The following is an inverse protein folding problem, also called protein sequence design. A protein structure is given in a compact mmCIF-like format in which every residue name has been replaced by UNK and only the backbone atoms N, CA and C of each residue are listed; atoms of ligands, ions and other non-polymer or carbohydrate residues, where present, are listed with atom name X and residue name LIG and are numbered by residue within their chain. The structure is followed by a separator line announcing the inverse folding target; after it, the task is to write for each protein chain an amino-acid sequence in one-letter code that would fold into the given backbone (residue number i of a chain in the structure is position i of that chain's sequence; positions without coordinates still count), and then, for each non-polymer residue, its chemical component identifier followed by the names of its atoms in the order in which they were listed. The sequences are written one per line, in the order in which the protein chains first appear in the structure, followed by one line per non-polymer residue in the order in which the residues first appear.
data_IF_729339842342
#
_entry.id   IF_729339842342
#
_cell.length_a   1.000
_cell.length_b   1.000
_cell.length_c   1.000
_cell.angle_alpha   90.00
_cell.angle_beta   90.00
_cell.angle_gamma   90.00
#
_symmetry.space_group_name_H-M   'P 1'
#
loop_
_entity.id
_entity.type
_entity.pdbx_description
1 polymer ?
#
# COMPACT_ATOMS: atom_id res chain seq x y z
N UNK A 1 -46.34 -27.21 14.33
CA UNK A 1 -45.93 -26.39 15.26
C UNK A 1 -45.18 -25.00 14.68
N UNK A 2 -45.85 -23.69 14.25
CA UNK A 2 -45.08 -22.75 13.91
C UNK A 2 -45.51 -21.71 15.52
N UNK A 3 -45.03 -20.63 15.07
CA UNK A 3 -44.17 -19.96 14.55
C UNK A 3 -42.59 -19.03 14.55
N UNK A 4 -41.99 -18.98 13.81
CA UNK A 4 -41.69 -17.30 12.96
C UNK A 4 -41.42 -16.65 13.52
N UNK A 5 -40.09 -15.82 14.29
CA UNK A 5 -40.04 -14.60 13.91
C UNK A 5 -38.54 -14.24 13.03
N UNK A 6 -38.71 -13.60 12.04
CA UNK A 6 -38.04 -12.28 10.88
C UNK A 6 -38.01 -11.17 11.79
N UNK A 7 -36.79 -10.89 12.14
CA UNK A 7 -36.76 -9.23 12.46
C UNK A 7 -35.96 -8.45 11.28
N UNK A 8 -37.11 -8.14 10.35
CA UNK A 8 -36.17 -7.00 9.89
C UNK A 8 -35.73 -5.91 10.67
N UNK A 9 -35.03 -4.99 10.27
CA UNK A 9 -34.41 -3.60 11.04
C UNK A 9 -34.36 -2.53 9.60
N UNK A 10 -35.98 -2.29 9.43
CA UNK A 10 -35.75 -1.04 8.28
C UNK A 10 -35.17 0.21 8.46
N UNK A 11 -34.29 1.14 8.59
CA UNK A 11 -34.23 2.02 8.94
C UNK A 11 -34.72 3.28 7.91
N UNK A 12 -36.47 3.84 7.91
CA UNK A 12 -36.45 4.81 7.22
C UNK A 12 -36.23 6.14 7.47
N UNK A 13 -35.48 7.06 6.93
CA UNK A 13 -34.59 8.14 6.90
C UNK A 13 -36.17 9.18 6.22
N UNK A 14 -36.79 9.84 7.06
CA UNK A 14 -38.08 10.92 6.91
C UNK A 14 -37.79 11.58 6.40
N UNK A 15 -38.01 12.69 5.51
CA UNK A 15 -38.12 13.64 4.63
C UNK A 15 -38.87 14.44 5.58
N UNK A 16 -38.07 16.13 5.34
CA UNK A 16 -37.90 17.62 5.39
C UNK A 16 -37.91 18.41 3.93
N UNK A 17 -39.14 18.51 3.29
CA UNK A 17 -39.34 19.62 2.69
C UNK A 17 -39.61 20.47 3.03
N UNK A 18 -38.63 22.06 2.79
CA UNK A 18 -39.16 22.85 3.32
C UNK A 18 -39.66 24.19 1.59
N UNK A 19 -41.05 24.41 2.19
CA UNK A 19 -41.20 25.42 0.90
C UNK A 19 -40.98 27.04 0.64
N UNK A 20 -41.63 27.33 -0.33
CA UNK A 20 -41.17 28.40 -1.08
C UNK A 20 -41.90 29.89 -0.22
N UNK A 21 -41.22 30.97 -0.20
CA UNK A 21 -42.10 32.36 0.66
C UNK A 21 -40.29 32.91 0.15
N UNK A 22 -40.55 34.39 -0.91
CA UNK A 22 -41.50 35.27 -1.58
C UNK A 22 -40.74 36.26 -2.53
N UNK A 23 -41.59 36.42 -3.70
CA UNK A 23 -40.84 37.62 -4.65
C UNK A 23 -40.35 38.79 -4.08
N UNK A 24 -39.53 39.48 -3.66
CA UNK A 24 -39.41 41.44 -3.80
C UNK A 24 -38.89 41.98 -4.36
N UNK A 25 -39.53 42.25 -5.69
CA UNK A 25 -38.52 43.37 -6.85
C UNK A 25 -37.97 44.36 -5.99
N UNK A 26 -36.78 44.34 -5.48
CA UNK A 26 -35.66 45.72 -4.95
C UNK A 26 -34.72 45.72 -6.26
N UNK A 27 -34.55 46.84 -7.19
CA UNK A 27 -33.75 47.63 -7.85
C UNK A 27 -32.38 47.82 -6.81
N UNK A 28 -30.85 46.82 -7.12
CA UNK A 28 -30.03 46.93 -6.79
C UNK A 28 -28.86 48.16 -7.61
N UNK A 29 -29.17 48.87 -7.53
CA UNK A 29 -27.77 50.17 -7.75
C UNK A 29 -26.77 49.45 -8.46
N UNK A 30 -26.26 49.01 -9.50
CA UNK A 30 -24.92 48.94 -10.02
C UNK A 30 -23.59 48.66 -8.90
N UNK A 31 -23.43 47.96 -8.34
CA UNK A 31 -21.97 48.28 -7.62
C UNK A 31 -21.19 47.32 -8.37
N UNK A 32 -19.95 47.89 -8.58
CA UNK A 32 -18.79 47.42 -9.31
C UNK A 32 -18.61 46.42 -9.32
N UNK A 33 -18.88 45.00 -9.87
CA UNK A 33 -18.07 43.63 -9.94
C UNK A 33 -17.05 43.56 -9.19
N UNK A 34 -16.90 43.07 -7.60
CA UNK A 34 -14.89 42.55 -7.24
C UNK A 34 -14.73 41.60 -8.61
N UNK A 35 -13.45 42.39 -9.09
CA UNK A 35 -12.92 41.81 -10.31
C UNK A 35 -12.52 40.11 -9.79
N UNK A 36 -13.13 39.07 -10.42
CA UNK A 36 -12.98 38.04 -10.46
C UNK A 36 -11.86 37.82 -10.49
N UNK A 37 -11.20 37.22 -9.43
CA UNK A 37 -9.38 36.91 -9.23
C UNK A 37 -9.60 35.52 -9.83
N UNK A 38 -9.30 35.58 -11.09
CA UNK A 38 -8.91 34.21 -11.74
C UNK A 38 -7.83 33.57 -11.11
N UNK A 39 -8.15 32.46 -10.18
CA UNK A 39 -7.14 31.54 -9.73
C UNK A 39 -5.76 31.15 -10.36
N UNK A 40 -4.58 31.86 -10.14
CA UNK A 40 -3.35 31.65 -11.26
C UNK A 40 -3.63 30.01 -11.78
N UNK A 41 -3.20 29.92 -12.77
CA UNK A 41 -3.53 28.84 -13.24
C UNK A 41 -2.03 27.64 -12.45
N UNK A 42 -2.78 26.38 -11.46
CA UNK A 42 -2.01 25.89 -10.62
C UNK A 42 -1.22 25.01 -11.32
N UNK A 43 0.00 25.41 -11.47
CA UNK A 43 1.22 24.69 -12.22
C UNK A 43 1.02 23.21 -11.76
N UNK A 44 1.58 21.98 -12.29
CA UNK A 44 2.21 20.80 -11.68
C UNK A 44 3.19 21.02 -10.92
N UNK A 45 3.65 20.43 -9.76
CA UNK A 45 4.50 20.22 -8.42
C UNK A 45 5.56 19.59 -9.40
N UNK A 46 5.69 18.84 -10.48
CA UNK A 46 6.94 18.39 -11.03
C UNK A 46 6.55 18.67 -12.55
N UNK A 47 7.04 18.89 -13.86
CA UNK A 47 6.95 18.66 -15.01
C UNK A 47 6.99 17.13 -15.35
N UNK A 48 5.98 16.44 -16.47
CA UNK A 48 6.23 15.34 -17.03
C UNK A 48 7.48 14.98 -17.24
N UNK A 49 8.22 15.67 -18.29
CA UNK A 49 9.72 15.49 -18.32
C UNK A 49 11.05 15.08 -16.82
N UNK A 50 10.42 16.05 -15.90
CA UNK A 50 10.99 15.87 -14.55
C UNK A 50 10.74 14.78 -13.84
N UNK A 51 9.61 13.99 -14.06
CA UNK A 51 9.40 13.17 -13.52
C UNK A 51 9.88 11.74 -13.72
N UNK A 52 9.79 11.84 -15.35
CA UNK A 52 10.64 10.54 -16.34
C UNK A 52 12.28 11.09 -16.19
N UNK A 53 12.54 11.80 -15.76
CA UNK A 53 14.08 11.41 -14.98
C UNK A 53 14.18 10.83 -13.85
N UNK A 54 13.56 11.47 -13.17
CA UNK A 54 13.41 10.88 -12.15
C UNK A 54 13.12 9.22 -11.74
N UNK A 55 11.94 8.77 -12.52
CA UNK A 55 12.09 7.34 -12.75
C UNK A 55 13.06 6.75 -13.49
N UNK A 56 13.64 7.31 -14.27
CA UNK A 56 15.10 6.63 -15.01
C UNK A 56 16.31 6.94 -14.34
N UNK A 57 16.36 7.55 -13.65
CA UNK A 57 17.30 7.75 -12.64
C UNK A 57 16.94 6.90 -11.30
N UNK A 58 16.19 6.37 -10.81
CA UNK A 58 15.80 5.46 -9.69
C UNK A 58 16.06 3.99 -10.54
N UNK A 59 15.64 3.95 -11.74
CA UNK A 59 15.60 2.25 -12.58
C UNK A 59 17.45 2.40 -12.48
N UNK A 60 18.04 3.41 -13.29
CA UNK A 60 19.35 2.87 -13.46
C UNK A 60 20.11 2.83 -12.20
N UNK A 61 20.00 3.34 -11.34
CA UNK A 61 20.90 3.27 -9.49
C UNK A 61 20.79 2.24 -8.82
N UNK A 62 18.99 1.68 -9.08
CA UNK A 62 18.82 0.75 -8.47
C UNK A 62 19.17 -0.63 -9.46
N UNK A 63 18.94 -0.60 -10.64
CA UNK A 63 20.03 -1.79 -11.57
C UNK A 63 21.01 -2.27 -10.77
N UNK A 64 22.08 -0.79 -10.71
CA UNK A 64 23.19 -0.94 -10.34
C UNK A 64 23.54 -1.06 -8.83
N UNK A 65 22.86 -0.92 -8.11
CA UNK A 65 22.68 -1.71 -6.10
C UNK A 65 22.07 -3.45 -6.89
N UNK A 66 21.01 -3.68 -6.73
CA UNK A 66 20.64 -4.74 -7.14
C UNK A 66 22.18 -5.74 -7.49
N UNK A 67 22.86 -5.18 -9.06
CA UNK A 67 23.79 -6.08 -9.12
C UNK A 67 24.88 -6.24 -8.10
N UNK A 68 24.64 -6.07 -7.33
CA UNK A 68 26.01 -5.86 -6.48
C UNK A 68 25.66 -6.08 -5.21
N UNK A 69 24.48 -6.18 -4.50
CA UNK A 69 23.21 -6.63 -3.35
C UNK A 69 23.72 -5.11 -2.75
N UNK A 70 23.98 -3.87 -2.57
CA UNK A 70 24.57 -2.84 -1.91
C UNK A 70 23.69 -1.97 -1.49
N UNK A 71 23.60 -1.61 0.13
CA UNK A 71 22.23 -0.71 0.40
C UNK A 71 22.66 0.73 -0.23
N UNK A 72 23.76 1.43 0.31
CA UNK A 72 24.25 2.73 0.05
C UNK A 72 24.00 3.37 -1.39
N UNK A 73 23.81 3.06 -2.25
CA UNK A 73 23.23 3.41 -3.86
C UNK A 73 21.69 3.63 -3.23
N UNK A 74 21.21 2.22 -2.72
CA UNK A 74 19.49 2.55 -2.71
C UNK A 74 19.23 3.99 -1.95
N UNK A 75 20.01 4.24 -0.54
CA UNK A 75 20.02 5.43 -0.06
C UNK A 75 19.81 6.70 -1.20
N UNK A 76 20.35 6.70 -1.91
CA UNK A 76 20.17 7.77 -2.93
C UNK A 76 18.98 8.26 -3.51
N UNK A 77 18.26 7.31 -3.80
CA UNK A 77 16.92 6.93 -4.67
C UNK A 77 15.68 6.44 -3.72
N UNK A 78 15.67 6.00 -2.45
CA UNK A 78 14.90 5.52 -1.73
C UNK A 78 14.66 6.26 -0.07
N UNK A 79 13.49 6.44 0.04
CA UNK A 79 13.32 6.98 1.39
C UNK A 79 12.43 5.98 2.27
N UNK A 80 12.65 6.14 3.55
CA UNK A 80 11.30 5.46 4.08
C UNK A 80 10.03 5.18 4.43
N UNK A 81 9.11 4.21 4.07
CA UNK A 81 9.63 3.22 4.67
C UNK A 81 10.26 1.76 3.59
N UNK A 82 10.19 2.30 2.56
CA UNK A 82 10.58 1.18 0.92
C UNK A 82 12.34 1.45 1.24
N UNK A 83 12.88 2.25 1.87
CA UNK A 83 14.36 2.00 1.62
C UNK A 83 14.76 0.83 2.92
N UNK A 84 14.00 0.79 4.09
CA UNK A 84 14.13 -0.36 5.08
C UNK A 84 13.86 -1.03 5.06
N UNK A 85 12.41 -1.80 4.06
CA UNK A 85 12.38 -2.76 3.43
C UNK A 85 12.96 -2.98 2.58
N UNK A 86 13.48 -2.81 1.65
CA UNK A 86 14.88 -3.14 1.02
C UNK A 86 15.95 -3.41 1.46
N UNK A 87 16.61 -2.82 2.11
CA UNK A 87 17.98 -3.53 3.22
C UNK A 87 17.32 -4.25 3.93
N UNK A 88 15.97 -4.56 4.26
CA UNK A 88 16.00 -5.84 5.08
C UNK A 88 15.62 -6.93 3.96
N UNK A 89 15.47 -7.13 2.96
CA UNK A 89 15.07 -7.53 1.70
C UNK A 89 16.71 -8.47 1.47
N UNK A 90 17.79 -7.15 1.18
CA UNK A 90 18.87 -7.47 0.68
C UNK A 90 19.49 -8.36 2.07
N UNK A 91 19.09 -8.55 3.50
CA UNK A 91 19.77 -8.94 4.51
C UNK A 91 19.61 -10.31 4.00
N UNK A 92 18.23 -10.53 3.58
CA UNK A 92 17.50 -11.90 3.83
C UNK A 92 18.16 -12.76 1.90
N UNK A 93 18.16 -11.73 0.98
CA UNK A 93 18.69 -12.37 -0.13
C UNK A 93 20.67 -12.95 0.59
N UNK A 94 21.12 -12.37 0.62
CA UNK A 94 22.15 -13.17 1.62
C UNK A 94 22.08 -14.48 2.08
N UNK A 95 21.47 -14.53 2.78
CA UNK A 95 20.75 -16.54 3.36
C UNK A 95 20.19 -17.26 1.49
N UNK A 96 19.87 -16.73 0.87
CA UNK A 96 19.37 -17.19 -0.18
C UNK A 96 20.36 -18.02 -1.20
N UNK A 97 19.97 -19.00 -1.83
CA UNK A 97 21.00 -19.39 -2.79
C UNK A 97 21.71 -18.81 -3.59
N UNK A 98 22.97 -19.14 -4.47
CA UNK A 98 23.37 -18.75 -5.39
C UNK A 98 22.53 -18.09 -6.57
N UNK A 99 21.72 -19.34 -6.65
CA UNK A 99 20.76 -19.11 -7.68
C UNK A 99 19.83 -18.07 -7.66
N UNK A 100 19.31 -18.11 -6.53
CA UNK A 100 18.05 -17.43 -6.08
C UNK A 100 18.81 -15.27 -6.12
N UNK A 101 19.97 -15.59 -5.69
CA UNK A 101 20.81 -14.35 -6.03
C UNK A 101 21.14 -13.86 -7.14
N UNK A 102 21.55 -14.55 -7.79
CA UNK A 102 21.53 -14.03 -9.55
C UNK A 102 20.34 -14.11 -10.18
N UNK A 103 19.00 -14.99 -9.86
CA UNK A 103 17.87 -14.29 -10.72
C UNK A 103 17.87 -12.63 -9.82
N UNK A 104 17.70 -12.59 -8.90
CA UNK A 104 17.59 -11.05 -8.18
C UNK A 104 18.55 -10.06 -8.55
N UNK A 105 19.70 -10.18 -9.15
CA UNK A 105 20.80 -9.19 -9.69
C UNK A 105 20.04 -8.81 -10.76
N UNK A 106 19.30 -9.97 -11.30
CA UNK A 106 19.10 -9.19 -12.68
C UNK A 106 18.36 -7.88 -13.27
N UNK A 107 18.41 -7.07 -14.02
CA UNK A 107 18.18 -5.93 -14.52
C UNK A 107 16.70 -5.64 -14.77
N UNK A 108 16.20 -5.02 -14.15
CA UNK A 108 14.49 -4.63 -14.70
C UNK A 108 14.57 -3.28 -15.50
N UNK A 109 13.33 -3.13 -16.32
CA UNK A 109 13.36 -2.23 -16.94
C UNK A 109 11.35 -1.53 -16.11
N UNK A 110 10.71 -0.18 -15.99
CA UNK A 110 9.68 0.21 -16.18
C UNK A 110 9.20 1.15 -17.84
N UNK A 111 7.76 0.34 -17.89
CA UNK A 111 7.47 0.31 -19.33
C UNK A 111 6.11 0.95 -19.22
N UNK A 112 5.94 2.00 -20.49
CA UNK A 112 4.42 2.35 -19.91
C UNK A 112 4.42 3.40 -18.69
N UNK A 113 4.91 4.25 -18.94
CA UNK A 113 4.39 5.29 -17.26
C UNK A 113 3.32 5.98 -17.80
N UNK A 114 2.78 6.03 -16.67
CA UNK A 114 1.23 7.29 -16.49
C UNK A 114 1.50 7.44 -14.97
N UNK A 115 1.66 9.23 -15.56
CA UNK A 115 1.91 9.50 -14.07
C UNK A 115 0.90 10.39 -13.31
N UNK A 116 0.71 10.59 -12.48
CA UNK A 116 -0.08 11.31 -11.64
C UNK A 116 0.18 11.97 -10.95
N UNK A 117 0.01 13.84 -11.09
CA UNK A 117 1.22 14.68 -10.87
C UNK A 117 0.42 15.85 -10.38
N UNK A 118 0.31 15.67 -8.65
CA UNK A 118 -0.67 16.62 -8.66
C UNK A 118 -0.38 18.26 -8.30
N UNK A 119 -0.75 19.19 -8.10
CA UNK A 119 -0.25 20.66 -7.97
C UNK A 119 0.61 20.74 -7.33
N UNK A 120 1.31 22.03 -7.80
CA UNK A 120 1.96 22.64 -7.02
C UNK A 120 1.62 23.58 -5.84
N UNK A 121 2.28 22.89 -4.47
CA UNK A 121 1.33 22.98 -3.12
C UNK A 121 0.13 22.22 -2.57
N UNK A 122 -0.09 21.47 -3.53
CA UNK A 122 -1.02 20.42 -2.60
C UNK A 122 -0.50 18.88 -1.88
N UNK A 123 0.75 18.48 -2.38
CA UNK A 123 1.43 17.31 -2.46
C UNK A 123 3.22 17.50 -2.28
N UNK A 124 3.70 17.21 -2.04
CA UNK A 124 5.33 16.70 -1.80
C UNK A 124 5.37 15.58 -3.08
N UNK A 125 4.92 15.05 -2.90
CA UNK A 125 4.94 13.59 -3.89
C UNK A 125 3.86 13.39 -5.52
N UNK A 126 4.16 12.21 -6.09
CA UNK A 126 3.71 12.05 -7.36
C UNK A 126 3.65 10.98 -7.27
N UNK A 127 2.96 10.04 -7.86
CA UNK A 127 2.62 8.64 -8.66
C UNK A 127 2.77 8.69 -10.04
N UNK A 128 3.15 7.16 -10.11
CA UNK A 128 3.35 6.62 -11.06
C UNK A 128 2.72 5.53 -11.51
N UNK A 129 1.97 4.83 -12.27
CA UNK A 129 1.87 3.20 -13.18
C UNK A 129 2.60 2.97 -14.20
N UNK A 130 3.40 1.84 -13.42
CA UNK A 130 4.09 1.74 -14.73
C UNK A 130 3.73 -0.28 -14.71
N UNK A 131 4.56 -0.36 -15.73
CA UNK A 131 4.56 -1.78 -16.39
C UNK A 131 6.21 -2.33 -16.40
N UNK A 132 6.12 -3.32 -15.15
CA UNK A 132 7.81 -3.73 -15.00
C UNK A 132 7.88 -4.53 -15.80
N UNK A 133 9.18 -4.82 -16.63
CA UNK A 133 9.58 -5.78 -17.15
C UNK A 133 10.84 -6.15 -17.32
N UNK A 134 11.78 -6.99 -17.60
CA UNK A 134 12.75 -7.06 -17.72
C UNK A 134 13.26 -8.49 -17.63
N UNK A 135 14.90 -9.06 -17.63
CA UNK A 135 14.77 -10.54 -17.26
C UNK A 135 14.65 -10.94 -15.15
N UNK A 136 14.83 -10.00 -14.37
CA UNK A 136 14.39 -9.89 -13.19
C UNK A 136 12.16 -10.13 -13.08
N UNK A 137 11.69 -9.43 -14.05
CA UNK A 137 10.39 -9.84 -14.29
C UNK A 137 9.75 -10.29 -15.08
N UNK A 138 9.29 -11.43 -15.02
CA UNK A 138 8.64 -12.40 -16.00
C UNK A 138 7.60 -13.44 -15.83
N UNK A 139 6.35 -12.86 -15.74
CA UNK A 139 5.95 -11.97 -16.81
C UNK A 139 5.74 -10.78 -16.42
N UNK A 140 5.38 -9.79 -17.12
CA UNK A 140 5.31 -8.42 -17.12
C UNK A 140 4.26 -8.03 -15.84
N UNK A 141 4.80 -7.25 -14.61
CA UNK A 141 3.74 -6.92 -13.74
C UNK A 141 3.17 -5.08 -13.80
N UNK A 142 1.91 -4.69 -13.31
CA UNK A 142 2.00 -3.69 -13.47
C UNK A 142 2.19 -3.23 -11.66
N UNK A 143 2.69 -1.64 -11.49
CA UNK A 143 3.15 -1.29 -10.43
C UNK A 143 2.68 0.50 -10.26
N UNK A 144 2.26 0.66 -9.11
CA UNK A 144 2.84 1.77 -8.16
C UNK A 144 3.14 2.00 -8.02
N UNK A 145 4.10 3.45 -8.25
CA UNK A 145 5.09 3.96 -7.32
C UNK A 145 4.51 5.11 -6.81
N UNK A 146 5.24 5.48 -5.66
CA UNK A 146 5.08 6.93 -5.26
C UNK A 146 6.91 7.26 -4.77
N UNK A 147 7.08 8.42 -5.82
CA UNK A 147 8.43 9.25 -5.45
C UNK A 147 7.77 10.40 -4.68
N UNK A 148 8.53 10.63 -3.54
CA UNK A 148 8.07 11.84 -2.64
C UNK A 148 9.31 12.59 -2.14
N UNK A 149 8.80 14.08 -2.00
CA UNK A 149 10.08 15.05 -2.02
C UNK A 149 10.89 15.29 -0.86
N UNK A 150 12.25 14.90 -0.30
CA UNK A 150 13.06 14.71 0.49
C UNK A 150 14.06 15.52 1.26
N UNK A 151 13.21 16.75 0.71
CA UNK A 151 14.10 18.10 0.66
C UNK A 151 15.30 18.42 0.38
N UNK A 152 16.65 18.59 -0.03
CA UNK A 152 17.70 18.32 -0.14
C UNK A 152 18.16 17.42 -0.94
N UNK A 153 18.00 16.59 -1.02
CA UNK A 153 17.87 15.11 -1.70
C UNK A 153 16.83 14.80 -2.77
N UNK A 154 16.00 15.63 -3.03
CA UNK A 154 15.00 15.66 -3.70
C UNK A 154 13.78 14.14 -3.74
N UNK A 155 13.61 14.24 -4.56
CA UNK A 155 12.38 13.10 -4.72
C UNK A 155 13.48 11.79 -5.26
N UNK A 156 12.60 10.76 -4.15
CA UNK A 156 13.24 9.52 -3.70
C UNK A 156 11.58 8.82 -3.78
N UNK A 157 12.09 7.42 -4.12
CA UNK A 157 11.27 6.79 -4.30
C UNK A 157 10.87 5.83 -2.44
N UNK A 158 9.56 6.13 -2.22
CA UNK A 158 8.58 6.08 -0.96
C UNK A 158 8.02 4.95 -0.48
N UNK A 159 7.50 4.17 -1.46
CA UNK A 159 6.47 2.85 -1.52
C UNK A 159 6.76 2.53 -3.05
N UNK A 160 6.58 1.49 -3.14
CA UNK A 160 5.93 0.77 -4.53
C UNK A 160 4.83 -0.45 -4.44
N UNK A 161 3.90 -0.96 -4.84
CA UNK A 161 2.75 -1.53 -5.03
C UNK A 161 2.63 -2.55 -6.07
N UNK A 162 2.86 -3.88 -6.41
CA UNK A 162 2.48 -4.75 -7.33
C UNK A 162 0.76 -4.32 -7.30
N UNK A 163 0.55 -4.24 -8.73
CA UNK A 163 -1.61 -4.35 -8.69
C UNK A 163 -1.46 -5.71 -9.70
N UNK A 164 -2.50 -6.13 -9.06
CA UNK A 164 -3.22 -7.26 -9.68
C UNK A 164 -4.56 -7.00 -9.86
N UNK A 165 -4.88 -5.92 -9.66
CA UNK A 165 -6.43 -5.12 -10.29
C UNK A 165 -5.78 -3.82 -10.89
N UNK A 166 -6.96 -3.29 -12.07
CA UNK A 166 -6.63 -2.01 -12.81
C UNK A 166 -6.75 -0.56 -11.76
N UNK A 167 -6.18 0.49 -12.08
CA UNK A 167 -6.36 1.45 -10.81
C UNK A 167 -7.68 2.20 -11.14
N UNK A 168 -8.45 2.64 -10.46
CA UNK A 168 -9.57 3.38 -10.70
C UNK A 168 -8.66 4.80 -11.78
N UNK A 169 -10.05 5.42 -12.38
CA UNK A 169 -9.39 6.51 -13.16
C UNK A 169 -9.50 7.76 -12.35
N UNK A 170 -7.85 8.52 -11.92
CA UNK A 170 -7.54 9.13 -11.04
C UNK A 170 -8.64 10.62 -11.24
N UNK A 171 -9.08 11.24 -10.65
CA UNK A 171 -9.67 12.78 -11.18
C UNK A 171 -8.37 13.65 -11.35
N UNK A 172 -9.03 15.03 -12.14
CA UNK A 172 -7.78 15.56 -12.39
C UNK A 172 -8.45 16.94 -12.28
N UNK A 173 -7.82 17.99 -12.00
CA UNK A 173 -8.26 19.65 -12.37
C UNK A 173 -8.28 19.99 -13.87
N UNK A 174 -8.64 21.01 -14.15
CA UNK A 174 -8.37 21.96 -15.31
C UNK A 174 -7.01 21.76 -16.45
N UNK A 175 -6.01 21.87 -15.47
CA UNK A 175 -4.94 21.87 -15.80
C UNK A 175 -4.10 20.51 -16.40
N UNK A 176 -5.08 19.15 -16.10
CA UNK A 176 -4.80 17.71 -16.00
C UNK A 176 -3.84 17.62 -14.26
N UNK A 177 -3.57 18.12 -13.86
CA UNK A 177 -2.83 17.57 -12.44
C UNK A 177 -3.63 16.86 -11.85
N UNK A 178 -3.33 15.77 -11.25
CA UNK A 178 -4.02 14.71 -10.37
C UNK A 178 -4.51 15.41 -8.62
N UNK A 179 -5.47 14.88 -8.96
CA UNK A 179 -6.31 15.72 -7.05
C UNK A 179 -5.72 14.92 -5.97
N UNK A 180 -5.09 15.17 -4.99
CA UNK A 180 -5.11 14.41 -3.81
C UNK A 180 -6.49 14.55 -2.79
N UNK A 181 -6.02 13.71 -2.42
CA UNK A 181 -7.20 13.41 -1.24
C UNK A 181 -6.74 12.94 -0.14
N UNK A 182 -7.45 13.24 0.98
CA UNK A 182 -7.02 13.17 2.77
C UNK A 182 -7.90 12.38 3.37
N UNK A 183 -7.51 11.03 3.42
CA UNK A 183 -8.31 10.11 4.19
C UNK A 183 -8.11 9.83 5.66
N UNK A 184 -9.52 10.51 5.88
CA UNK A 184 -9.57 10.44 7.71
C UNK A 184 -8.40 9.31 8.00
N UNK A 185 -8.24 9.65 9.42
CA UNK A 185 -7.14 8.70 10.42
C UNK A 185 -8.18 7.63 10.42
N UNK A 186 -9.11 7.43 10.75
CA UNK A 186 -10.17 6.64 10.53
C UNK A 186 -10.35 5.32 9.79
N UNK A 187 -10.18 6.24 8.39
CA UNK A 187 -10.59 5.51 6.94
C UNK A 187 -8.85 4.77 6.63
N UNK A 188 -8.01 5.44 7.33
CA UNK A 188 -6.95 4.61 7.40
C UNK A 188 -6.69 3.65 8.07
N UNK A 189 -6.96 3.78 9.21
CA UNK A 189 -7.06 2.48 10.49
C UNK A 189 -7.76 1.38 10.14
N UNK A 190 -9.19 1.28 9.01
CA UNK A 190 -10.27 0.82 8.45
C UNK A 190 -9.04 -0.08 7.56
N UNK A 191 -8.35 0.38 6.58
CA UNK A 191 -7.71 -0.14 5.76
C UNK A 191 -6.99 -1.21 6.34
N UNK A 192 -5.96 -0.86 7.80
CA UNK A 192 -5.01 -1.59 7.98
C UNK A 192 -5.38 -2.91 8.54
N UNK A 193 -6.23 -2.30 9.36
CA UNK A 193 -7.39 -3.47 9.99
C UNK A 193 -7.87 -4.36 9.21
N UNK A 194 -8.92 -3.97 8.15
CA UNK A 194 -9.28 -5.19 7.00
C UNK A 194 -7.81 -5.73 6.50
N UNK A 195 -6.67 -5.54 6.09
CA UNK A 195 -5.96 -6.25 5.70
C UNK A 195 -5.30 -7.28 6.38
N UNK A 196 -5.20 -6.74 8.27
CA UNK A 196 -4.90 -7.87 9.17
C UNK A 196 -6.00 -8.81 9.77
N UNK A 197 -7.40 -8.48 9.09
CA UNK A 197 -8.50 -9.52 9.36
C UNK A 197 -8.56 -10.71 8.01
N UNK A 198 -7.82 -10.23 6.91
CA UNK A 198 -7.29 -10.97 5.67
C UNK A 198 -6.82 -12.39 6.37
N UNK A 199 -5.81 -12.33 7.15
CA UNK A 199 -4.48 -13.28 7.74
C UNK A 199 -5.59 -14.27 8.77
N UNK A 200 -6.49 -14.00 9.40
CA UNK A 200 -7.31 -15.06 9.93
C UNK A 200 -8.72 -15.46 8.82
N UNK A 201 -8.50 -15.71 7.85
CA UNK A 201 -9.42 -16.95 7.13
C UNK A 201 -10.35 -15.88 5.80
N UNK A 202 -10.12 -14.54 6.41
CA UNK A 202 -11.55 -13.89 5.80
C UNK A 202 -12.56 -14.05 6.43
N UNK A 203 -12.86 -14.49 7.80
CA UNK A 203 -14.39 -15.23 8.11
C UNK A 203 -14.77 -14.55 9.06
N UNK A 204 -14.75 -13.06 9.39
CA UNK A 204 -15.53 -12.09 9.68
C UNK A 204 -16.12 -11.43 8.77
N UNK A 205 -17.57 -11.78 9.64
CA UNK A 205 -18.78 -11.69 8.57
C UNK A 205 -18.65 -9.53 8.43
N UNK A 206 -18.57 -9.12 7.14
CA UNK A 206 -18.12 -7.50 7.32
C UNK A 206 -16.41 -7.27 6.67
N UNK A 207 -15.91 -8.44 6.32
CA UNK A 207 -14.41 -8.22 5.32
C UNK A 207 -14.75 -6.46 4.58
N UNK A 208 -14.05 -5.32 5.24
CA UNK A 208 -14.13 -3.99 3.80
C UNK A 208 -13.98 -4.35 2.70
N UNK A 209 -12.77 -4.87 2.37
CA UNK A 209 -12.18 -5.50 1.05
C UNK A 209 -13.38 -6.24 0.17
N UNK A 210 -14.17 -6.13 -0.50
CA UNK A 210 -14.33 -7.23 -1.17
C UNK A 210 -13.61 -8.05 -2.35
N UNK A 211 -14.14 -8.69 -3.20
CA UNK A 211 -13.48 -9.68 -3.67
C UNK A 211 -12.03 -9.15 -4.60
N UNK A 212 -11.16 -9.67 -4.66
CA UNK A 212 -9.69 -9.35 -5.44
C UNK A 212 -8.86 -10.25 -5.63
N UNK A 213 -7.97 -10.38 -6.79
CA UNK A 213 -7.25 -11.10 -6.76
C UNK A 213 -5.93 -10.99 -5.67
N UNK A 214 -5.45 -9.74 -5.22
CA UNK A 214 -5.01 -9.32 -3.99
C UNK A 214 -5.00 -9.88 -2.48
N UNK A 215 -6.69 -9.67 -2.43
CA UNK A 215 -7.43 -10.22 -1.35
C UNK A 215 -7.44 -11.65 -1.23
N UNK A 216 -7.39 -12.60 -2.80
CA UNK A 216 -7.24 -14.16 -2.94
C UNK A 216 -5.67 -14.49 -2.24
N UNK A 217 -4.70 -13.78 -2.75
CA UNK A 217 -3.40 -14.10 -2.93
C UNK A 217 -3.51 -14.15 -1.18
N UNK A 218 -3.78 -13.22 -0.58
CA UNK A 218 -3.10 -13.43 1.35
C UNK A 218 -4.07 -14.34 2.09
N UNK A 219 -5.04 -14.63 1.73
CA UNK A 219 -6.25 -15.25 2.26
C UNK A 219 -5.51 -17.25 1.99
N UNK A 220 -5.12 -17.11 0.75
CA UNK A 220 -4.92 -18.53 0.30
C UNK A 220 -2.97 -18.75 0.81
N UNK A 221 -2.27 -18.11 0.87
CA UNK A 221 -0.94 -17.68 1.45
C UNK A 221 -1.17 -17.90 3.38
N UNK A 222 -1.98 -17.51 3.70
CA UNK A 222 -2.35 -18.05 5.04
C UNK A 222 -3.09 -19.30 5.39
N UNK A 223 -4.08 -20.04 4.36
CA UNK A 223 -4.16 -21.33 4.25
C UNK A 223 -2.84 -22.16 3.96
N UNK A 224 -2.46 -21.79 2.88
CA UNK A 224 -0.88 -22.42 2.68
C UNK A 224 0.29 -22.56 3.91
N UNK A 225 0.13 -21.53 4.81
CA UNK A 225 1.01 -21.44 6.04
C UNK A 225 0.64 -22.61 7.03
N UNK A 226 -1.38 -22.55 7.12
CA UNK A 226 -1.80 -23.35 8.07
C UNK A 226 -1.53 -24.33 7.88
N UNK A 227 -1.54 -24.68 6.73
CA UNK A 227 -1.12 -26.62 6.20
C UNK A 227 -0.03 -27.01 6.68
N UNK A 228 1.04 -25.73 5.85
CA UNK A 228 2.49 -26.22 6.53
C UNK A 228 2.81 -26.82 7.76
N UNK A 229 2.06 -25.37 8.86
CA UNK A 229 2.28 -25.97 10.10
C UNK A 229 1.83 -27.40 10.58
N UNK A 230 0.36 -27.66 10.11
CA UNK A 230 -0.55 -28.66 10.77
C UNK A 230 0.16 -29.70 10.43
N UNK A 231 -0.06 -31.13 11.48
CA UNK A 231 -0.28 -31.16 12.48
C UNK A 231 0.42 -30.31 13.66
N UNK A 232 1.51 -30.09 13.44
CA UNK A 232 2.76 -29.76 14.87
C UNK A 232 2.55 -28.70 15.15
N UNK A 233 1.84 -27.49 14.74
CA UNK A 233 2.22 -26.48 14.80
C UNK A 233 0.89 -25.41 14.12
N UNK A 234 0.64 -24.00 15.41
CA UNK A 234 -0.03 -23.40 14.89
C UNK A 234 0.29 -21.60 14.52
N UNK A 235 -0.34 -21.00 13.95
CA UNK A 235 -0.35 -19.53 13.92
C UNK A 235 -1.31 -18.59 14.42
N UNK A 236 -1.32 -17.43 15.02
CA UNK A 236 -2.13 -16.48 15.03
C UNK A 236 -1.36 -14.82 14.26
N UNK A 237 -2.05 -13.98 13.78
CA UNK A 237 -1.96 -13.24 13.65
C UNK A 237 -2.36 -11.63 13.83
N UNK A 238 -1.68 -10.82 13.98
CA UNK A 238 -2.09 -9.55 14.16
C UNK A 238 -2.08 -8.11 14.01
N UNK A 239 -2.78 -7.08 14.29
CA UNK A 239 -2.24 -5.55 13.38
C UNK A 239 -0.95 -4.79 13.99
N UNK A 240 0.06 -5.31 13.55
CA UNK A 240 0.56 -4.25 14.14
C UNK A 240 1.43 -2.53 13.23
N UNK A 241 0.17 -1.76 12.64
CA UNK A 241 0.68 -0.82 11.63
C UNK A 241 0.83 0.25 12.87
N UNK A 242 0.52 0.05 13.86
CA UNK A 242 0.38 1.22 14.93
C UNK A 242 1.69 1.18 15.75
N UNK A 243 2.13 0.30 16.11
CA UNK A 243 3.66 -0.09 16.63
C UNK A 243 4.47 0.91 15.86
N UNK A 244 5.40 1.33 17.18
CA UNK A 244 6.50 2.46 16.86
C UNK A 244 7.86 2.14 17.15
N UNK A 245 8.05 0.58 17.18
CA UNK A 245 9.23 0.23 17.46
C UNK A 245 10.11 0.09 16.52
N UNK A 246 9.57 0.04 15.35
CA UNK A 246 10.51 0.42 14.23
C UNK A 246 10.03 2.06 13.88
N UNK A 247 10.83 3.45 13.91
CA UNK A 247 10.41 4.18 13.09
C UNK A 247 10.32 4.53 11.76
N UNK A 248 11.34 3.90 11.14
CA UNK A 248 11.73 3.80 9.52
C UNK A 248 9.98 3.32 8.83
N UNK A 249 9.71 2.27 9.82
CA UNK A 249 8.98 1.02 8.70
C UNK A 249 6.93 2.62 9.56
N UNK A 250 7.65 3.79 10.16
CA UNK A 250 6.10 4.87 9.79
C UNK A 250 5.93 5.21 8.72
N UNK A 251 4.89 4.44 8.21
CA UNK A 251 4.56 5.13 6.80
C UNK A 251 3.51 6.27 6.93
N UNK A 252 3.35 6.73 5.81
CA UNK A 252 2.25 7.98 5.57
C UNK A 252 1.11 7.34 4.61
N UNK A 253 -0.42 7.61 4.62
CA UNK A 253 -1.08 7.35 3.71
C UNK A 253 -0.37 8.32 2.44
N UNK A 254 -0.53 7.89 1.10
CA UNK A 254 -0.44 8.60 0.14
C UNK A 254 -1.80 8.58 -1.16
N UNK A 255 -2.80 9.89 -1.26
CA UNK A 255 -4.11 9.44 -1.24
C UNK A 255 -4.44 10.20 -3.18
N UNK A 256 -5.20 9.77 -3.58
CA UNK A 256 -5.67 10.15 -5.10
C UNK A 256 -7.61 10.56 -5.30
N UNK A 257 -7.91 11.45 -5.13
CA UNK A 257 -9.10 11.30 -5.61
C UNK A 257 -9.07 11.05 -7.02
N UNK A 258 -10.31 9.95 -7.21
CA UNK A 258 -11.21 8.95 -8.75
C UNK A 258 -12.29 10.09 -8.91
N UNK A 259 -12.20 9.57 -10.51
CA UNK A 259 -12.98 10.30 -10.63
C UNK A 259 -14.73 9.82 -10.75
N UNK A 260 -14.87 8.89 -9.92
CA UNK A 260 -16.15 8.73 -9.66
C UNK A 260 -16.29 9.02 -8.28
N UNK A 261 -15.59 9.95 -7.65
CA UNK A 261 -15.98 10.38 -6.57
C UNK A 261 -15.33 9.77 -5.17
N UNK A 262 -14.38 8.31 -5.73
CA UNK A 262 -13.56 8.06 -4.39
C UNK A 262 -12.63 8.12 -4.23
N UNK A 263 -11.60 7.27 -3.46
CA UNK A 263 -9.87 7.40 -3.12
C UNK A 263 -9.40 5.98 -3.54
N UNK A 264 -8.38 5.99 -3.95
CA UNK A 264 -7.42 5.76 -3.92
C UNK A 264 -6.55 5.89 -2.86
N UNK A 265 -6.10 5.17 -1.97
CA UNK A 265 -4.68 5.06 -0.70
C UNK A 265 -4.23 4.03 -1.17
N UNK A 266 -2.65 4.47 -0.94
CA UNK A 266 -1.58 3.67 -1.17
C UNK A 266 -1.12 3.74 0.63
N UNK A 267 -1.15 2.70 1.27
CA UNK A 267 -0.42 3.09 2.87
C UNK A 267 0.50 1.49 2.95
N UNK A 268 1.43 1.86 4.22
CA UNK A 268 1.85 0.91 4.93
C UNK A 268 1.31 0.17 5.84
N UNK A 269 1.23 -1.16 5.95
CA UNK A 269 0.43 -1.71 6.51
C UNK A 269 1.27 -2.83 7.31
N UNK A 270 1.39 -3.50 8.45
CA UNK A 270 1.85 -4.25 9.29
C UNK A 270 1.41 -5.36 9.80
N UNK A 271 1.84 -6.89 9.89
CA UNK A 271 1.01 -7.76 10.21
C UNK A 271 2.01 -8.61 11.03
N UNK A 272 2.06 -8.99 12.38
CA UNK A 272 2.81 -9.87 13.43
C UNK A 272 2.05 -11.25 12.94
N UNK A 273 3.02 -12.41 12.36
CA UNK A 273 2.51 -13.76 13.03
C UNK A 273 2.94 -14.14 13.77
N UNK A 274 2.40 -14.96 14.61
CA UNK A 274 2.95 -15.37 16.26
C UNK A 274 3.24 -17.23 15.46
N UNK A 275 3.97 -18.56 15.19
CA UNK A 275 4.01 -19.35 14.99
C UNK A 275 4.66 -20.29 16.75
N UNK A 276 3.81 -21.62 16.83
CA UNK A 276 4.33 -21.76 17.95
C UNK A 276 3.95 -23.55 17.49
N UNK A 277 4.91 -24.49 18.16
CA UNK A 277 4.04 -25.65 18.56
C UNK A 277 2.96 -25.79 18.87
N UNK A 278 2.67 -27.31 18.94
CA UNK A 278 0.94 -27.34 18.98
C UNK A 278 1.39 -29.26 19.85
N UNK A 279 2.61 -29.75 19.72
CA UNK A 279 3.28 -30.69 20.18
C UNK A 279 4.15 -30.49 21.57
N UNK A 280 4.97 -31.62 22.53
CA UNK A 280 6.15 -31.18 23.01
C UNK A 280 7.55 -31.68 22.44
N UNK A 281 7.31 -32.60 21.53
CA UNK A 281 8.75 -32.72 20.49
C UNK A 281 8.78 -31.93 18.98
N UNK A 282 7.46 -31.15 18.46
CA UNK A 282 7.61 -29.99 17.61
C UNK A 282 8.42 -28.81 17.68
N UNK A 283 8.79 -28.40 16.56
CA UNK A 283 10.21 -27.44 16.55
C UNK A 283 9.72 -26.57 15.81
N UNK A 284 9.97 -25.40 15.51
CA UNK A 284 9.64 -24.69 14.14
C UNK A 284 11.13 -24.40 13.75
N UNK A 285 11.08 -25.20 12.21
CA UNK A 285 12.70 -24.58 11.13
C UNK A 285 11.94 -23.20 10.34
N UNK A 286 12.64 -22.12 10.77
CA UNK A 286 12.43 -20.81 10.09
C UNK A 286 12.95 -20.82 8.26
N UNK A 287 11.96 -20.37 7.99
CA UNK A 287 12.05 -20.37 6.36
C UNK A 287 13.66 -19.34 5.99
N UNK A 288 14.08 -19.29 4.83
CA UNK A 288 15.28 -18.61 4.56
C UNK A 288 14.88 -16.96 4.88
N UNK A 289 14.28 -16.37 5.10
CA UNK A 289 13.85 -15.33 4.89
C UNK A 289 14.08 -14.91 6.66
N UNK A 290 13.40 -15.87 6.78
CA UNK A 290 13.55 -15.75 8.89
C UNK A 290 14.73 -15.94 9.59
N UNK A 291 15.65 -17.08 8.73
CA UNK A 291 16.65 -17.62 9.04
C UNK A 291 17.84 -16.41 9.49
N UNK A 292 17.48 -15.49 8.35
CA UNK A 292 18.68 -14.26 8.09
C UNK A 292 18.37 -13.37 9.22
N UNK A 293 17.37 -13.40 10.09
CA UNK A 293 17.03 -12.72 12.04
C UNK A 293 17.86 -13.61 12.72
N UNK A 294 17.21 -14.87 12.65
CA UNK A 294 16.92 -15.95 13.81
C UNK A 294 17.79 -15.97 14.36
N UNK A 295 19.20 -16.62 13.10
CA UNK A 295 20.57 -17.18 13.41
C UNK A 295 20.38 -18.92 14.33
N UNK A 296 18.80 -19.30 14.27
CA UNK A 296 18.70 -20.48 15.09
C UNK A 296 18.32 -21.30 13.68
N UNK A 297 18.50 -23.15 13.63
CA UNK A 297 18.13 -23.67 12.86
C UNK A 297 16.03 -24.52 13.43
N UNK A 298 16.37 -24.56 14.86
CA UNK A 298 15.14 -25.47 15.58
C UNK A 298 14.77 -23.90 16.65
N UNK A 299 13.79 -23.55 16.43
CA UNK A 299 12.48 -22.67 17.58
C UNK A 299 11.79 -23.16 18.40
N UNK A 300 11.29 -22.96 19.35
CA UNK A 300 10.21 -23.42 20.34
C UNK A 300 8.78 -22.16 19.89
N UNK A 301 9.20 -20.84 19.39
CA UNK A 301 8.16 -19.92 18.83
C UNK A 301 9.01 -19.25 18.00
N UNK A 302 8.30 -18.59 16.72
CA UNK A 302 8.76 -17.66 15.65
C UNK A 302 7.87 -16.74 15.41
N UNK A 303 8.60 -15.55 15.47
CA UNK A 303 7.59 -14.39 15.81
C UNK A 303 8.17 -13.39 14.22
N UNK A 304 6.97 -13.38 13.43
CA UNK A 304 7.64 -12.54 11.95
C UNK A 304 6.75 -11.42 11.57
N UNK A 305 7.61 -10.82 11.58
CA UNK A 305 6.64 -9.15 11.07
C UNK A 305 6.58 -8.92 9.86
N UNK A 306 5.46 -8.80 9.09
CA UNK A 306 5.55 -7.82 7.65
C UNK A 306 4.69 -7.10 7.77
N UNK A 307 5.74 -6.60 6.56
CA UNK A 307 5.19 -5.25 6.12
C UNK A 307 4.52 -4.83 4.60
N UNK A 308 3.69 -4.25 4.73
CA UNK A 308 2.74 -4.36 3.31
C UNK A 308 2.50 -3.21 2.84
N UNK A 309 2.87 -2.82 1.41
CA UNK A 309 2.65 -1.70 0.39
C UNK A 309 1.80 -1.96 -0.40
N UNK A 310 0.70 -1.50 0.49
CA UNK A 310 -0.63 -1.94 -0.50
C UNK A 310 -1.36 -0.38 -0.99
N UNK A 311 -2.15 -1.04 -2.69
CA UNK A 311 -3.29 -0.17 -3.00
C UNK A 311 -4.45 -0.63 -2.58
N UNK A 312 -5.08 0.74 -1.72
CA UNK A 312 -6.91 0.68 -1.54
C UNK A 312 -7.70 1.29 -2.06
N UNK A 313 -8.87 0.65 -3.01
CA UNK A 313 -9.58 1.74 -3.05
C UNK A 313 -11.10 1.55 -2.39
N UNK A 314 -11.56 2.96 -2.54
CA UNK A 314 -12.95 2.70 -1.88
C UNK A 314 -13.86 3.96 -2.60
N UNK A 315 -14.94 3.10 -3.24
CA UNK A 315 -15.80 3.93 -4.63
C UNK A 315 -16.63 4.92 -3.59
N UNK A 316 -16.86 6.37 -4.17
CA UNK A 316 -18.51 6.88 -3.76
C UNK A 316 -19.62 6.48 -3.43
N UNK A 317 -19.53 5.29 -3.49
CA UNK A 317 -20.66 4.08 -2.63
C UNK A 317 -20.10 3.21 -1.42
N UNK A 318 -18.78 3.24 -1.33
CA UNK A 318 -18.75 2.88 -0.15
C UNK A 318 -17.94 1.83 -0.05
N UNK A 319 -17.71 1.26 -1.59
CA UNK A 319 -17.30 0.09 -1.78
C UNK A 319 -15.78 0.06 -1.97
N UNK A 320 -14.94 -0.65 -1.10
CA UNK A 320 -13.57 -1.19 -0.62
C UNK A 320 -12.80 -2.35 -1.64
N UNK A 321 -11.75 -2.12 -2.12
CA UNK A 321 -10.98 -3.29 -2.37
C UNK A 321 -9.32 -3.18 -2.74
N UNK A 322 -9.17 -4.11 -2.59
CA UNK A 322 -7.79 -4.38 -2.11
C UNK A 322 -6.84 -4.47 -3.60
N UNK A 323 -6.67 -3.31 -4.64
CA UNK A 323 -5.79 -4.08 -5.93
C UNK A 323 -4.53 -4.34 -6.04
N UNK A 324 -3.88 -4.30 -5.21
CA UNK A 324 -2.26 -4.65 -5.30
C UNK A 324 -1.73 -4.50 -3.48
N UNK A 325 -0.74 -5.47 -3.36
CA UNK A 325 0.12 -5.33 -2.36
C UNK A 325 2.11 -5.78 -2.72
N UNK A 326 2.56 -5.15 -2.24
CA UNK A 326 3.63 -6.01 -1.42
C UNK A 326 3.87 -6.35 -0.51
N UNK A 327 4.90 -7.23 0.13
CA UNK A 327 4.93 -7.91 1.11
C UNK A 327 6.35 -8.81 1.29
N UNK A 328 6.77 -8.27 2.45
CA UNK A 328 7.93 -8.22 3.08
C UNK A 328 8.17 -8.92 4.32
N UNK A 329 9.05 -9.61 4.86
CA UNK A 329 9.50 -9.97 6.36
C UNK A 329 10.12 -8.37 6.77
N UNK A 330 10.11 -8.25 7.44
CA UNK A 330 10.90 -6.69 8.15
C UNK A 330 11.81 -6.98 9.30
N UNK A 331 11.11 -8.23 9.96
CA UNK A 331 11.53 -8.71 11.29
C UNK A 331 11.48 -10.58 11.74
N UNK A 332 12.42 -10.69 12.72
CA UNK A 332 11.74 -12.06 12.57
C UNK A 332 12.45 -12.45 13.71
N UNK A 333 11.92 -13.44 15.22
CA UNK A 333 12.58 -13.57 15.95
C UNK A 333 12.14 -14.71 16.74
N UNK A 334 12.86 -15.78 17.54
CA UNK A 334 12.65 -16.69 17.99
C UNK A 334 13.37 -17.29 19.37
N UNK A 335 12.50 -18.09 20.02
CA UNK A 335 13.59 -18.63 20.90
C UNK A 335 14.14 -19.94 20.59
N UNK A 336 15.73 -20.23 21.08
CA UNK A 336 15.61 -21.66 21.67
C UNK A 336 15.94 -22.12 22.75
N UNK A 337 15.69 -23.15 23.60
CA UNK A 337 16.05 -23.63 24.48
C UNK A 337 17.11 -24.44 23.88
#
# INVERSE_FOLDING_TARGET
MTPRHRLVRAAALAVTALTLTACTTTHPTATPSPAHHIPAAQRPLVTRAQAQRILDHYVRVNNQANAKLADAPLRTIETDPLLAIDEQANRQLRTYSRKDQAEDQKPFYYTKPVYYIPAAGHATWFAVEVTGTGPAWKPPSKRLLIFDHTGAAGYKMATTVDLTSRLPRIATDRNSCALVSTPSTTVTRQFQQALADLYDGGHSDGTLFGTSPARGWITNDTKDTAKHLAPYADAVYRDISTSTDNRRLAGRTYALATADGGILAVTLDRVQMNAFPTSPTAYIKPGRAEAAYTGHHRLDNLTVDYAHQTASYVSSSGQARLLGLDRDVVQATGVSE
#
